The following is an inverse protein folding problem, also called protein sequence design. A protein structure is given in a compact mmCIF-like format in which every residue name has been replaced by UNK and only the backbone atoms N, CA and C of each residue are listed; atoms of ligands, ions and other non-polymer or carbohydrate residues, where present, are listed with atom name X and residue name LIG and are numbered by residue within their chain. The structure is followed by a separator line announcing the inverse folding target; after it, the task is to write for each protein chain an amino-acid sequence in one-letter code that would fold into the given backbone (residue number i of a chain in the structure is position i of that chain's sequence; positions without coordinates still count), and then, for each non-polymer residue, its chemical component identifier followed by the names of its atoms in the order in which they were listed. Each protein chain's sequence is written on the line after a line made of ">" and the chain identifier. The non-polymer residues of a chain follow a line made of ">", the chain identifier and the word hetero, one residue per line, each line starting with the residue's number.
data_IF_701886098362
#
_entry.id   IF_701886098362
#
_cell.length_a   1.000
_cell.length_b   1.000
_cell.length_c   1.000
_cell.angle_alpha   90.00
_cell.angle_beta   90.00
_cell.angle_gamma   90.00
#
_symmetry.space_group_name_H-M   'P 1'
#
loop_
_entity.id
_entity.type
_entity.pdbx_description
1 polymer ?
#
# COMPACT_ATOMS: atom_id res chain seq x y z
N UNK A 1 40.36 -5.99 -26.45
CA UNK A 1 39.63 -7.28 -25.47
C UNK A 1 38.51 -6.98 -25.27
N UNK A 2 37.54 -8.09 -26.25
CA UNK A 2 36.01 -6.86 -26.88
C UNK A 2 35.06 -8.35 -25.53
N UNK A 3 34.20 -6.84 -24.64
CA UNK A 3 33.38 -7.54 -23.85
C UNK A 3 32.22 -7.98 -25.04
N UNK A 4 31.56 -8.77 -25.46
CA UNK A 4 30.16 -9.14 -25.96
C UNK A 4 28.97 -9.14 -24.99
N UNK A 5 27.88 -7.94 -25.55
CA UNK A 5 26.95 -7.86 -25.08
C UNK A 5 25.81 -8.70 -25.50
N UNK A 6 25.44 -10.00 -24.90
CA UNK A 6 24.21 -11.01 -25.17
C UNK A 6 23.05 -10.26 -25.44
N UNK A 7 22.15 -9.75 -26.33
CA UNK A 7 21.38 -9.08 -26.05
C UNK A 7 20.16 -10.95 -26.46
N UNK A 8 19.39 -10.51 -25.85
CA UNK A 8 18.42 -12.08 -25.02
C UNK A 8 17.15 -11.66 -26.58
N UNK A 9 17.29 -12.42 -27.62
CA UNK A 9 16.34 -12.38 -28.69
C UNK A 9 15.24 -13.20 -28.29
N UNK A 10 13.67 -12.55 -28.54
CA UNK A 10 12.64 -13.05 -27.87
C UNK A 10 11.86 -13.13 -29.67
N UNK A 11 12.02 -14.29 -29.47
CA UNK A 11 11.38 -15.30 -30.88
C UNK A 11 9.98 -15.29 -30.68
N UNK A 12 8.85 -14.66 -31.56
CA UNK A 12 7.30 -14.15 -31.82
C UNK A 12 7.06 -15.30 -32.68
N UNK A 13 6.83 -16.63 -32.97
CA UNK A 13 6.13 -17.47 -33.81
C UNK A 13 4.94 -16.74 -34.11
N UNK A 14 4.96 -16.78 -35.58
CA UNK A 14 3.83 -16.08 -36.15
C UNK A 14 3.02 -17.48 -36.65
N UNK A 15 1.73 -17.55 -36.19
CA UNK A 15 1.13 -18.49 -37.05
C UNK A 15 0.00 -17.84 -36.98
N UNK A 16 -0.77 -17.91 -39.18
CA UNK A 16 -1.68 -17.29 -39.39
C UNK A 16 -3.09 -17.43 -39.48
N UNK A 17 -3.95 -16.90 -40.61
CA UNK A 17 -5.15 -16.13 -39.40
C UNK A 17 -6.17 -17.39 -39.85
N UNK A 18 -7.80 -17.15 -39.30
CA UNK A 18 -9.18 -16.90 -39.34
C UNK A 18 -9.65 -17.32 -38.25
N UNK A 19 -10.46 -16.01 -37.77
CA UNK A 19 -11.81 -16.22 -37.55
C UNK A 19 -11.62 -14.92 -37.02
N UNK A 20 -12.75 -13.83 -38.03
CA UNK A 20 -13.28 -12.12 -37.28
C UNK A 20 -14.30 -12.97 -35.76
N UNK A 21 -13.94 -12.05 -34.94
CA UNK A 21 -14.73 -12.09 -34.08
C UNK A 21 -14.56 -11.11 -33.11
N UNK A 22 -15.23 -9.89 -33.11
CA UNK A 22 -15.71 -8.29 -32.89
C UNK A 22 -14.69 -7.92 -31.82
N UNK A 23 -14.24 -7.28 -31.69
CA UNK A 23 -13.32 -6.51 -30.71
C UNK A 23 -14.33 -5.46 -30.10
N UNK A 24 -15.42 -5.84 -29.32
CA UNK A 24 -15.89 -4.66 -28.17
C UNK A 24 -15.02 -4.10 -27.56
N UNK A 25 -14.19 -2.94 -27.73
CA UNK A 25 -13.67 -2.21 -26.51
C UNK A 25 -14.27 -1.18 -26.18
N UNK A 26 -14.65 -1.94 -24.30
CA UNK A 26 -15.27 -0.98 -23.91
C UNK A 26 -14.45 -0.20 -23.39
N UNK A 27 -14.56 1.34 -23.53
CA UNK A 27 -13.75 2.79 -23.52
C UNK A 27 -15.24 2.83 -22.23
N UNK A 28 -14.75 2.32 -20.69
CA UNK A 28 -15.31 3.22 -20.06
C UNK A 28 -14.92 4.37 -19.38
N UNK A 29 -15.53 5.79 -20.33
CA UNK A 29 -15.68 6.80 -20.30
C UNK A 29 -16.48 7.34 -18.84
N UNK A 30 -15.95 6.76 -17.75
CA UNK A 30 -16.13 7.64 -16.40
C UNK A 30 -15.05 8.68 -16.22
N UNK A 31 -16.11 9.81 -16.16
CA UNK A 31 -15.83 11.34 -15.79
C UNK A 31 -15.48 11.17 -14.30
N UNK A 32 -14.64 10.94 -14.10
CA UNK A 32 -13.71 10.79 -12.26
C UNK A 32 -14.04 12.05 -12.00
N UNK A 33 -15.38 12.91 -11.36
CA UNK A 33 -15.08 13.87 -10.78
C UNK A 33 -14.31 13.81 -9.04
N UNK A 34 -13.70 15.10 -9.13
CA UNK A 34 -12.50 14.44 -7.91
C UNK A 34 -13.39 14.88 -6.08
N UNK A 35 -14.75 14.71 -6.62
CA UNK A 35 -15.42 14.85 -5.08
C UNK A 35 -16.47 14.02 -4.79
N UNK A 36 -15.48 12.50 -4.54
CA UNK A 36 -16.38 11.25 -3.69
C UNK A 36 -15.46 11.73 -2.36
N UNK A 37 -15.87 12.42 -1.33
CA UNK A 37 -15.76 12.11 0.01
C UNK A 37 -15.92 10.89 0.29
N UNK A 38 -15.20 10.02 1.24
CA UNK A 38 -15.61 8.94 1.52
C UNK A 38 -16.35 9.38 3.08
N UNK A 39 -17.35 8.40 2.93
CA UNK A 39 -17.98 8.92 4.02
C UNK A 39 -17.17 8.60 5.63
N UNK A 40 -17.20 9.61 5.94
CA UNK A 40 -16.64 9.64 7.60
C UNK A 40 -17.53 8.80 9.03
N UNK A 41 -16.89 7.45 8.70
CA UNK A 41 -17.38 6.42 9.81
C UNK A 41 -17.42 7.44 11.39
N UNK A 42 -18.40 8.19 12.15
CA UNK A 42 -18.30 8.83 13.00
C UNK A 42 -18.03 7.06 14.09
N UNK A 43 -16.69 7.75 14.86
CA UNK A 43 -16.06 6.77 16.02
C UNK A 43 -17.04 6.97 16.78
N UNK A 44 -18.20 6.03 17.31
CA UNK A 44 -18.82 5.92 18.45
C UNK A 44 -17.30 5.51 19.70
N UNK A 45 -17.43 6.40 20.27
CA UNK A 45 -16.78 6.44 21.50
C UNK A 45 -17.05 5.55 22.12
N UNK A 46 -16.38 3.76 22.19
CA UNK A 46 -16.22 2.97 23.19
C UNK A 46 -15.75 3.19 24.46
N UNK A 47 -16.25 3.41 25.53
CA UNK A 47 -15.30 3.49 26.91
C UNK A 47 -13.98 2.74 27.25
N UNK A 48 -13.22 2.63 27.36
CA UNK A 48 -12.53 1.04 27.89
C UNK A 48 -12.53 0.73 29.10
N UNK A 49 -13.44 0.02 29.31
CA UNK A 49 -13.36 -0.72 30.42
C UNK A 49 -13.33 -2.61 29.91
N UNK A 50 -11.96 -2.46 29.86
CA UNK A 50 -12.19 -4.39 29.31
C UNK A 50 -10.70 -4.52 29.90
N UNK A 51 -10.58 -5.57 30.70
CA UNK A 51 -9.61 -6.28 31.16
C UNK A 51 -8.55 -6.48 30.16
N UNK A 52 -6.84 -5.88 30.50
CA UNK A 52 -5.81 -6.65 29.62
C UNK A 52 -5.65 -7.81 29.16
N UNK A 53 -6.66 -8.84 29.92
CA UNK A 53 -6.75 -10.73 28.80
C UNK A 53 -7.16 -10.53 27.91
N UNK A 54 -8.86 -10.03 27.85
CA UNK A 54 -9.76 -10.15 26.66
C UNK A 54 -9.41 -9.04 25.58
N UNK A 55 -8.55 -7.95 25.45
CA UNK A 55 -7.93 -7.36 24.73
C UNK A 55 -6.75 -8.09 23.97
N UNK A 56 -6.18 -9.10 24.56
CA UNK A 56 -5.01 -9.92 24.30
C UNK A 56 -5.57 -11.25 23.88
N UNK A 57 -6.69 -11.44 24.01
CA UNK A 57 -7.68 -12.35 23.07
C UNK A 57 -8.28 -11.89 21.63
N UNK A 58 -9.22 -10.73 21.68
CA UNK A 58 -9.54 -9.94 20.39
C UNK A 58 -8.58 -9.75 19.55
N UNK A 59 -7.06 -9.83 19.78
CA UNK A 59 -5.75 -9.29 19.24
C UNK A 59 -4.95 -10.12 18.47
N UNK A 60 -6.42 -11.69 18.77
CA UNK A 60 -5.04 -12.90 17.99
C UNK A 60 -5.46 -13.21 16.60
N UNK A 61 -6.84 -12.75 16.35
CA UNK A 61 -7.36 -13.24 15.14
C UNK A 61 -8.00 -11.44 14.53
N UNK A 62 -7.15 -11.19 13.49
CA UNK A 62 -7.82 -10.48 12.66
C UNK A 62 -9.73 -10.79 12.08
N UNK A 63 -10.48 -9.77 11.82
CA UNK A 63 -11.63 -10.34 11.29
C UNK A 63 -11.37 -10.41 9.87
N UNK A 64 -11.70 -11.20 8.92
CA UNK A 64 -11.39 -11.09 7.41
C UNK A 64 -12.39 -10.12 6.53
N UNK A 65 -13.37 -9.83 7.76
CA UNK A 65 -14.65 -8.61 7.09
C UNK A 65 -14.14 -7.34 6.64
N UNK A 66 -12.92 -6.59 6.86
CA UNK A 66 -12.69 -5.44 6.27
C UNK A 66 -11.79 -6.08 4.71
N UNK A 67 -11.28 -7.37 4.60
CA UNK A 67 -10.75 -7.23 3.46
C UNK A 67 -11.78 -7.97 2.14
N UNK A 68 -12.62 -8.36 2.87
CA UNK A 68 -13.91 -9.01 2.04
C UNK A 68 -14.80 -7.71 1.91
N UNK A 69 -15.14 -6.44 2.26
CA UNK A 69 -15.63 -5.20 2.15
C UNK A 69 -14.36 -4.78 0.80
N UNK A 70 -13.37 -4.77 1.13
CA UNK A 70 -12.53 -3.71 0.28
C UNK A 70 -12.99 -5.01 -1.06
N UNK A 71 -12.68 -5.81 -0.90
CA UNK A 71 -12.60 -6.65 -2.55
C UNK A 71 -14.08 -6.59 -3.54
N UNK A 72 -15.12 -6.48 -2.31
CA UNK A 72 -16.54 -6.26 -3.14
C UNK A 72 -16.73 -4.65 -3.10
N UNK A 73 -15.98 -3.56 -2.93
CA UNK A 73 -16.35 -2.80 -3.55
C UNK A 73 -15.72 -2.54 -5.12
N UNK A 74 -14.52 -3.10 -5.46
CA UNK A 74 -13.99 -3.38 -6.65
C UNK A 74 -14.80 -4.47 -7.22
N UNK A 75 -14.51 -5.61 -7.26
CA UNK A 75 -16.02 -6.43 -7.87
C UNK A 75 -16.24 -7.30 -7.06
N UNK A 76 -17.77 -7.56 -6.55
CA UNK A 76 -18.79 -8.21 -5.69
C UNK A 76 -18.41 -9.98 -6.00
N UNK A 77 -18.00 -10.06 -4.16
CA UNK A 77 -17.71 -11.70 -4.21
C UNK A 77 -19.11 -12.71 -4.30
N UNK A 78 -18.61 -13.92 -5.14
CA UNK A 78 -19.46 -15.05 -4.25
C UNK A 78 -19.52 -16.04 -3.03
N UNK A 79 -20.34 -16.61 -2.64
CA UNK A 79 -20.05 -16.90 -1.74
C UNK A 79 -19.06 -17.82 -1.37
N UNK A 80 -18.25 -18.98 -2.43
CA UNK A 80 -17.13 -19.68 -2.67
C UNK A 80 -16.01 -18.64 -3.21
N UNK A 81 -15.89 -17.85 -3.24
CA UNK A 81 -14.58 -16.99 -3.51
C UNK A 81 -14.27 -15.66 -2.13
N UNK A 82 -15.93 -16.01 -1.43
CA UNK A 82 -15.47 -15.38 -0.14
C UNK A 82 -15.11 -16.62 1.01
N UNK A 83 -14.84 -17.90 0.51
CA UNK A 83 -14.70 -19.15 1.44
C UNK A 83 -12.78 -19.05 1.04
N UNK A 84 -12.92 -19.37 -0.31
CA UNK A 84 -11.26 -18.87 -0.44
C UNK A 84 -10.68 -17.80 0.20
N UNK A 85 -10.96 -16.75 -0.08
CA UNK A 85 -10.12 -15.36 0.58
C UNK A 85 -10.01 -15.93 2.49
N UNK A 86 -10.81 -16.77 3.02
CA UNK A 86 -10.89 -17.30 4.34
C UNK A 86 -9.52 -17.96 4.67
N UNK A 87 -9.63 -19.21 3.47
CA UNK A 87 -8.25 -20.10 3.28
C UNK A 87 -6.89 -19.71 2.99
N UNK A 88 -7.11 -18.76 2.49
CA UNK A 88 -5.83 -18.14 1.90
C UNK A 88 -5.25 -16.95 2.34
N UNK A 89 -5.85 -16.43 3.60
CA UNK A 89 -5.56 -14.81 4.14
C UNK A 89 -4.93 -15.61 5.89
N UNK A 90 -4.43 -14.93 6.20
CA UNK A 90 -4.00 -15.73 7.40
C UNK A 90 -3.53 -14.21 7.89
N UNK A 91 -4.46 -14.27 9.17
CA UNK A 91 -3.95 -12.83 10.00
C UNK A 91 -2.38 -12.87 11.22
N UNK A 92 -1.96 -11.63 11.10
CA UNK A 92 -0.49 -11.77 11.80
C UNK A 92 -0.69 -10.20 12.89
N UNK A 93 -0.26 -10.14 13.63
CA UNK A 93 -0.10 -9.23 14.21
C UNK A 93 1.56 -8.72 14.90
N UNK A 94 2.01 -7.66 14.35
CA UNK A 94 2.77 -7.10 14.24
C UNK A 94 3.11 -6.01 15.79
N UNK A 95 3.99 -6.06 16.62
CA UNK A 95 4.19 -5.07 17.35
C UNK A 95 5.03 -3.83 17.20
N UNK A 96 4.89 -2.80 17.73
CA UNK A 96 5.98 -1.48 16.99
C UNK A 96 7.02 -1.81 17.36
N UNK A 97 7.74 -0.87 15.41
CA UNK A 97 8.67 -1.53 15.50
C UNK A 97 9.02 -2.66 15.03
N UNK A 98 8.56 -3.81 15.14
CA UNK A 98 8.51 -5.36 14.40
C UNK A 98 8.62 -4.98 12.77
N UNK A 99 9.48 -5.85 12.18
CA UNK A 99 10.23 -5.93 10.97
C UNK A 99 9.07 -6.80 10.40
N UNK A 100 8.41 -6.80 9.44
CA UNK A 100 7.54 -7.31 8.14
C UNK A 100 8.32 -7.82 7.34
N UNK A 101 9.62 -6.55 6.53
CA UNK A 101 10.37 -7.03 5.57
C UNK A 101 11.80 -6.41 6.14
N UNK A 102 12.65 -7.33 6.28
CA UNK A 102 14.10 -6.74 6.60
C UNK A 102 15.06 -6.77 5.20
N UNK A 103 15.28 -5.77 4.84
CA UNK A 103 16.98 -5.32 3.76
C UNK A 103 17.58 -6.90 3.78
N UNK A 104 17.74 -7.69 2.82
CA UNK A 104 18.65 -8.53 2.61
C UNK A 104 17.62 -10.21 2.57
N UNK A 105 16.39 -9.90 3.14
CA UNK A 105 15.53 -10.75 3.36
C UNK A 105 14.68 -10.71 2.08
N UNK A 106 14.08 -12.05 1.14
CA UNK A 106 12.59 -11.74 0.10
C UNK A 106 11.89 -11.71 1.23
N UNK A 107 10.77 -10.84 0.26
CA UNK A 107 9.60 -10.61 0.59
C UNK A 107 8.78 -11.59 -0.05
N UNK A 108 7.81 -12.65 1.42
CA UNK A 108 7.33 -13.80 1.17
C UNK A 108 5.61 -14.14 0.85
N UNK A 109 5.65 -12.48 1.65
CA UNK A 109 3.79 -11.91 2.07
C UNK A 109 3.20 -11.05 1.46
N UNK A 110 2.11 -10.47 1.15
CA UNK A 110 1.39 -9.35 0.48
C UNK A 110 0.42 -9.33 1.71
N UNK A 111 0.46 -8.17 2.70
CA UNK A 111 0.01 -7.42 3.56
C UNK A 111 -1.23 -6.68 3.23
N UNK A 112 -2.55 -6.91 4.15
CA UNK A 112 -3.76 -5.92 3.86
C UNK A 112 -3.81 -5.29 5.15
N UNK A 113 -3.71 -4.26 5.37
CA UNK A 113 -3.56 -3.94 7.01
C UNK A 113 -4.57 -3.19 7.29
N UNK A 114 -5.54 -4.52 8.50
CA UNK A 114 -6.71 -4.09 8.80
C UNK A 114 -6.58 -2.97 10.21
N UNK A 115 -5.78 -3.02 10.99
CA UNK A 115 -5.52 -2.21 11.88
C UNK A 115 -4.08 -1.78 12.45
N UNK A 116 -3.86 -0.37 12.63
CA UNK A 116 -2.55 0.08 12.70
C UNK A 116 -1.98 0.61 11.50
N UNK A 117 -0.37 0.83 11.30
CA UNK A 117 -0.14 1.28 10.29
C UNK A 117 1.75 0.82 9.86
N UNK A 118 2.03 0.18 8.76
CA UNK A 118 3.39 0.36 8.31
C UNK A 118 3.82 1.21 7.91
N UNK A 119 5.08 1.38 8.10
CA UNK A 119 6.00 2.35 6.80
C UNK A 119 7.25 1.16 5.91
N UNK A 120 7.19 1.68 4.77
CA UNK A 120 8.36 0.90 3.68
C UNK A 120 9.68 1.95 3.67
N UNK A 121 10.39 1.98 3.71
CA UNK A 121 11.38 2.72 3.49
C UNK A 121 13.06 2.11 3.14
N UNK A 122 13.78 2.56 2.85
CA UNK A 122 15.25 2.16 2.37
C UNK A 122 16.02 3.15 3.74
N UNK A 123 17.58 2.97 3.93
CA UNK A 123 18.62 3.45 4.62
C UNK A 123 19.35 3.74 3.70
N UNK A 124 20.26 4.79 3.41
CA UNK A 124 20.88 5.29 2.44
C UNK A 124 22.39 4.72 3.42
N UNK A 125 23.66 5.19 2.56
CA UNK A 125 24.73 4.77 3.23
C UNK A 125 25.29 5.65 4.20
N UNK A 126 24.72 6.57 4.14
CA UNK A 126 24.98 8.15 5.25
C UNK A 126 24.10 7.93 6.45
N UNK A 127 23.11 6.52 6.52
CA UNK A 127 22.17 6.45 7.20
C UNK A 127 20.96 7.14 7.42
N UNK A 128 20.35 8.32 6.57
CA UNK A 128 19.20 8.62 6.36
C UNK A 128 18.31 7.86 5.80
N UNK A 129 17.03 7.73 6.77
CA UNK A 129 16.03 7.03 6.02
C UNK A 129 15.11 7.64 5.21
N UNK A 130 14.93 7.42 4.21
CA UNK A 130 14.21 7.32 2.94
C UNK A 130 12.92 6.45 2.87
N UNK A 131 11.84 7.22 3.34
CA UNK A 131 10.12 6.49 3.15
C UNK A 131 9.55 6.92 1.71
N UNK A 132 9.04 5.68 1.56
CA UNK A 132 8.30 5.36 0.13
C UNK A 132 6.87 4.89 0.51
N UNK A 133 6.76 4.21 1.37
CA UNK A 133 4.89 4.30 1.73
C UNK A 133 4.61 3.93 2.96
N UNK A 134 3.79 4.55 3.35
CA UNK A 134 3.07 4.48 4.33
C UNK A 134 1.54 3.45 4.40
N UNK A 135 1.27 2.22 4.97
CA UNK A 135 -0.16 1.54 4.50
C UNK A 135 -0.46 1.41 6.24
N UNK A 136 -1.84 2.38 5.76
CA UNK A 136 -3.12 2.43 7.42
C UNK A 136 -4.04 1.15 6.96
N UNK A 137 -4.70 1.27 7.86
CA UNK A 137 -6.20 0.59 7.46
C UNK A 137 -6.37 1.03 5.73
N UNK A 138 -7.24 -0.34 6.07
CA UNK A 138 -7.47 -1.02 4.20
C UNK A 138 -6.64 -0.64 3.05
N UNK A 139 -5.05 -0.66 3.22
CA UNK A 139 -4.23 -0.64 2.49
C UNK A 139 -3.23 -1.78 2.40
N UNK A 140 -2.56 -1.68 1.53
CA UNK A 140 -2.01 -2.76 0.84
C UNK A 140 -0.16 -2.30 1.28
N UNK A 141 0.63 -3.51 1.76
CA UNK A 141 1.95 -3.61 1.65
C UNK A 141 2.79 -4.18 1.04
N UNK A 142 3.70 -4.44 -0.07
CA UNK A 142 4.54 -5.05 -0.29
C UNK A 142 5.50 -4.51 -1.28
N UNK A 143 6.79 -4.94 -0.41
CA UNK A 143 8.01 -5.16 -2.05
C UNK A 143 7.55 -5.89 -2.97
N UNK A 144 6.68 -5.17 -4.22
CA UNK A 144 6.60 -6.02 -5.05
C UNK A 144 7.66 -6.87 -6.29
N UNK A 145 8.55 -5.65 -6.17
CA UNK A 145 10.22 -6.23 -6.71
C UNK A 145 10.72 -7.67 -6.29
N UNK A 146 10.63 -7.75 -4.69
CA UNK A 146 11.24 -9.02 -3.90
C UNK A 146 10.46 -10.01 -3.96
N UNK A 147 9.19 -9.46 -3.83
CA UNK A 147 8.00 -10.70 -3.99
C UNK A 147 7.51 -11.25 -5.91
N UNK A 148 7.72 -10.59 -6.62
CA UNK A 148 8.09 -11.26 -8.06
C UNK A 148 9.12 -12.43 -7.99
N UNK A 149 10.49 -11.26 -8.12
CA UNK A 149 11.80 -11.98 -8.58
C UNK A 149 12.42 -13.25 -7.28
N UNK A 150 11.50 -13.06 -6.49
CA UNK A 150 12.01 -13.44 -5.04
C UNK A 150 13.96 -13.40 -5.18
N UNK A 151 14.19 -12.22 -4.98
CA UNK A 151 15.09 -11.74 -4.95
C UNK A 151 15.33 -11.11 -3.77
N UNK A 152 16.63 -11.39 -2.89
CA UNK A 152 16.46 -10.12 -1.55
C UNK A 152 16.22 -8.17 -1.74
N UNK A 153 15.23 -8.23 -1.06
CA UNK A 153 14.66 -6.91 -0.99
C UNK A 153 15.50 -5.92 -0.70
N UNK A 154 16.02 -4.80 -1.20
CA UNK A 154 16.53 -3.33 -0.70
C UNK A 154 15.88 -2.25 0.16
N UNK A 155 15.04 -3.41 0.81
CA UNK A 155 13.86 -2.39 1.06
C UNK A 155 13.54 -2.90 3.03
N UNK A 156 13.25 -2.17 3.59
CA UNK A 156 12.97 -2.47 4.81
C UNK A 156 11.20 -1.95 5.12
N UNK A 157 10.46 -2.94 5.56
CA UNK A 157 8.82 -2.81 5.74
C UNK A 157 9.08 -3.55 7.59
N UNK A 158 8.68 -2.05 8.45
CA UNK A 158 8.36 -2.18 9.87
C UNK A 158 7.01 -1.72 10.02
N UNK A 159 6.79 -2.15 11.69
CA UNK A 159 5.24 -1.36 12.01
C UNK A 159 5.69 -0.51 12.85
N UNK A 160 4.80 0.77 12.38
CA UNK A 160 4.94 1.99 13.49
C UNK A 160 4.67 2.14 14.77
N UNK A 161 3.06 1.25 15.02
CA UNK A 161 2.70 1.06 15.75
C UNK A 161 2.47 -0.65 16.31
N UNK A 162 1.77 -1.07 17.00
CA UNK A 162 0.94 -2.27 17.14
C UNK A 162 -0.01 -2.84 16.46
N UNK A 163 0.32 -3.04 15.19
CA UNK A 163 -0.51 -3.20 13.32
C UNK A 163 -0.96 -4.73 13.32
N UNK A 164 -2.13 -5.57 13.30
CA UNK A 164 -3.00 -6.10 12.36
C UNK A 164 -2.97 -6.20 11.21
N UNK A 165 -2.51 -7.40 10.43
CA UNK A 165 -2.44 -7.59 9.29
C UNK A 165 -2.97 -8.87 8.76
N UNK A 166 -3.60 -8.90 7.54
CA UNK A 166 -3.83 -10.02 7.07
C UNK A 166 -2.97 -10.07 5.65
N UNK A 167 -2.53 -11.29 5.38
CA UNK A 167 -1.36 -11.41 5.01
C UNK A 167 -1.76 -12.97 4.09
N UNK A 168 -1.33 -12.85 2.72
CA UNK A 168 -1.38 -14.04 1.73
C UNK A 168 0.39 -14.27 1.21
N UNK A 169 0.43 -15.49 1.44
CA UNK A 169 1.62 -15.92 0.51
C UNK A 169 1.70 -15.76 -0.77
N UNK A 170 2.71 -15.96 -1.72
CA UNK A 170 2.94 -16.14 -3.25
C UNK A 170 1.98 -17.18 -3.51
N UNK A 171 2.31 -18.48 -3.31
CA UNK A 171 1.71 -19.67 -3.58
C UNK A 171 0.31 -19.65 -3.35
N UNK A 172 0.05 -18.79 -2.06
CA UNK A 172 -1.54 -18.92 -2.13
C UNK A 172 -2.51 -17.75 -2.96
N UNK A 173 -2.02 -16.81 -2.95
CA UNK A 173 -1.98 -16.02 -4.02
C UNK A 173 -2.38 -16.61 -5.69
N UNK A 174 -0.97 -16.86 -5.84
CA UNK A 174 -1.20 -17.74 -7.51
C UNK A 174 -2.25 -18.72 -7.55
N UNK A 175 -2.58 -19.76 -6.36
CA UNK A 175 -3.37 -20.54 -6.08
C UNK A 175 -4.94 -20.00 -6.09
N UNK A 176 -5.20 -18.69 -5.40
CA UNK A 176 -6.36 -17.79 -5.58
C UNK A 176 -7.15 -17.84 -7.06
N UNK A 177 -5.75 -17.41 -7.70
CA UNK A 177 -6.18 -16.91 -9.40
C UNK A 177 -6.05 -18.10 -9.94
N UNK A 178 -5.76 -19.40 -9.47
CA UNK A 178 -5.65 -20.00 -10.66
C UNK A 178 -7.42 -21.08 -10.08
N UNK A 179 -7.66 -20.50 -8.96
CA UNK A 179 -9.38 -20.93 -8.26
C UNK A 179 -10.37 -20.25 -8.87
N UNK A 180 -10.04 -19.00 -8.96
CA UNK A 180 -11.26 -18.19 -8.80
C UNK A 180 -10.48 -16.87 -9.76
N UNK A 181 -10.36 -16.65 -11.23
CA UNK A 181 -10.01 -16.29 -12.13
C UNK A 181 -10.19 -14.58 -11.42
N UNK A 182 -11.53 -14.28 -11.53
CA UNK A 182 -11.59 -12.52 -10.77
C UNK A 182 -10.91 -12.57 -9.77
N UNK A 183 -9.78 -12.60 -9.25
CA UNK A 183 -8.84 -11.94 -8.69
C UNK A 183 -7.85 -12.24 -9.44
N UNK A 184 -7.68 -12.47 -10.43
CA UNK A 184 -6.74 -11.69 -11.31
C UNK A 184 -7.11 -10.13 -11.43
N UNK A 185 -8.09 -10.00 -12.03
CA UNK A 185 -8.80 -8.97 -12.08
C UNK A 185 -8.82 -7.95 -10.91
N UNK A 186 -9.39 -8.01 -9.82
CA UNK A 186 -8.76 -7.47 -8.83
C UNK A 186 -7.35 -6.84 -8.33
N UNK A 187 -6.55 -7.82 -8.30
CA UNK A 187 -5.20 -7.71 -8.15
C UNK A 187 -4.32 -6.96 -9.02
N UNK A 188 -5.16 -7.18 -10.31
CA UNK A 188 -4.58 -6.19 -11.21
C UNK A 188 -4.99 -4.49 -11.10
N UNK A 189 -6.37 -4.32 -10.86
CA UNK A 189 -6.98 -2.82 -10.43
C UNK A 189 -6.11 -2.47 -9.37
N UNK A 190 -5.40 -3.31 -8.59
CA UNK A 190 -4.82 -2.93 -7.09
C UNK A 190 -3.66 -2.49 -7.69
N UNK A 191 -3.06 -3.19 -8.85
CA UNK A 191 -1.48 -3.06 -8.72
C UNK A 191 -1.46 -1.58 -9.87
N UNK A 192 -2.58 -1.67 -10.56
CA UNK A 192 -2.82 -0.71 -11.46
C UNK A 192 -3.03 1.17 -11.16
N UNK A 193 -3.90 0.81 -9.88
CA UNK A 193 -4.02 2.11 -8.83
C UNK A 193 -2.73 2.46 -8.09
N UNK A 194 -2.21 1.47 -7.38
CA UNK A 194 -0.62 1.42 -7.07
C UNK A 194 0.46 2.28 -7.97
N UNK A 195 0.64 2.16 -9.21
CA UNK A 195 1.33 2.50 -9.97
C UNK A 195 1.22 3.59 -10.54
N UNK A 196 0.00 4.28 -10.35
CA UNK A 196 -1.16 5.22 -10.65
C UNK A 196 -0.37 6.38 -9.74
N UNK A 197 -0.29 6.31 -8.29
CA UNK A 197 -0.06 6.72 -6.92
C UNK A 197 1.17 7.36 -6.88
N UNK A 198 2.28 6.31 -7.64
CA UNK A 198 3.63 6.05 -7.24
C UNK A 198 3.64 6.99 -8.49
N UNK A 199 3.70 7.12 -10.02
CA UNK A 199 3.50 8.40 -11.19
C UNK A 199 3.74 9.32 -10.53
N UNK A 200 2.67 9.30 -9.90
CA UNK A 200 1.74 11.04 -9.24
C UNK A 200 2.94 11.62 -7.94
N UNK A 201 3.12 10.23 -7.03
CA UNK A 201 4.74 11.21 -6.29
C UNK A 201 5.96 11.40 -6.81
N UNK A 202 6.17 10.32 -7.73
CA UNK A 202 7.30 10.69 -8.55
C UNK A 202 7.67 12.36 -9.12
N UNK A 203 5.91 12.75 -10.25
CA UNK A 203 5.85 13.60 -10.76
C UNK A 203 6.23 14.72 -9.69
N UNK A 204 5.36 15.09 -8.39
CA UNK A 204 5.58 15.74 -7.70
C UNK A 204 6.80 15.77 -6.97
N UNK A 205 7.43 14.71 -6.72
CA UNK A 205 9.17 14.71 -6.11
C UNK A 205 10.15 15.46 -6.94
N UNK A 206 9.59 15.57 -8.70
CA UNK A 206 10.89 16.59 -9.40
C UNK A 206 10.03 17.64 -9.74
N UNK A 207 8.89 17.84 -9.94
CA UNK A 207 8.32 19.19 -10.30
C UNK A 207 7.63 20.01 -9.42
N UNK A 208 7.29 19.34 -8.09
CA UNK A 208 6.56 20.48 -6.73
C UNK A 208 7.96 20.58 -6.09
N UNK A 209 7.88 21.69 -5.35
CA UNK A 209 7.96 22.56 -4.14
C UNK A 209 7.74 21.63 -2.84
N UNK A 210 8.84 21.99 -1.89
CA UNK A 210 8.70 20.71 -0.33
C UNK A 210 7.50 21.24 0.54
N UNK A 211 6.49 22.82 0.14
CA UNK A 211 5.38 22.92 -0.06
C UNK A 211 3.98 22.33 -0.08
N UNK A 212 4.27 22.45 -1.61
CA UNK A 212 2.94 21.20 -2.64
C UNK A 212 3.26 19.93 -2.06
N UNK A 213 4.22 19.43 -1.59
CA UNK A 213 4.56 18.03 -1.66
C UNK A 213 4.00 17.59 -0.04
N UNK A 214 4.13 18.78 1.21
CA UNK A 214 3.76 18.80 2.29
C UNK A 214 1.92 18.98 2.29
N UNK A 215 1.74 19.66 1.24
CA UNK A 215 0.26 20.00 1.30
C UNK A 215 -0.40 18.13 0.41
N UNK A 216 0.13 17.74 -0.10
CA UNK A 216 -0.19 16.67 -0.65
C UNK A 216 -0.33 15.24 0.21
N UNK A 217 1.06 15.89 0.93
CA UNK A 217 1.05 14.29 2.10
C UNK A 217 -0.91 14.92 3.03
N UNK A 218 -0.35 15.41 3.14
CA UNK A 218 -1.74 16.06 4.45
C UNK A 218 -3.31 15.65 3.82
N UNK A 219 -3.26 16.00 2.39
CA UNK A 219 -4.71 15.60 1.57
C UNK A 219 -4.51 13.92 1.44
N UNK A 220 -3.29 13.06 1.22
CA UNK A 220 -3.49 11.35 1.32
C UNK A 220 -3.58 11.23 2.45
N UNK A 221 -2.53 11.80 3.49
CA UNK A 221 -2.30 10.78 5.09
C UNK A 221 -3.17 11.63 5.88
N UNK A 222 -4.28 12.58 6.10
CA UNK A 222 -5.35 12.99 7.28
C UNK A 222 -5.23 12.25 8.32
N UNK A 223 -5.80 11.38 8.32
CA UNK A 223 -5.97 10.36 9.49
C UNK A 223 -4.78 9.92 10.07
N UNK A 224 -3.70 9.49 9.62
CA UNK A 224 -1.89 9.61 9.49
C UNK A 224 -1.41 11.11 10.28
N UNK A 225 -1.77 12.10 10.24
CA UNK A 225 -0.72 13.62 10.42
C UNK A 225 -0.56 13.27 11.88
N UNK A 226 -1.31 13.19 12.57
CA UNK A 226 -1.24 12.89 14.45
C UNK A 226 -0.45 11.17 15.16
N UNK A 227 -0.71 10.15 13.95
CA UNK A 227 0.12 9.35 14.45
C UNK A 227 1.68 8.61 13.69
N UNK A 228 2.25 9.76 13.02
CA UNK A 228 3.02 10.11 12.60
C UNK A 228 4.14 10.65 13.19
N UNK A 229 5.72 11.00 13.52
CA UNK A 229 6.36 11.90 13.79
C UNK A 229 7.01 12.47 12.65
N UNK A 230 7.13 13.57 13.31
CA UNK A 230 7.64 14.93 12.33
C UNK A 230 8.84 14.31 11.59
N UNK A 231 9.37 13.46 11.62
CA UNK A 231 10.97 12.59 11.58
C UNK A 231 10.36 12.19 10.62
N UNK A 232 9.35 11.13 10.44
CA UNK A 232 8.74 10.49 9.72
C UNK A 232 8.17 11.07 8.18
N UNK A 233 7.39 12.22 8.83
CA UNK A 233 6.64 12.99 7.79
C UNK A 233 7.88 13.97 7.02
N UNK A 234 8.84 13.98 7.30
CA UNK A 234 10.31 14.60 6.61
C UNK A 234 10.95 13.66 5.80
N UNK A 235 11.24 12.77 6.66
CA UNK A 235 11.56 11.58 5.22
C UNK A 235 10.90 11.22 4.22
N UNK A 236 9.32 11.14 4.46
CA UNK A 236 8.74 10.79 3.48
C UNK A 236 8.87 12.14 2.02
N UNK A 237 8.58 13.18 2.72
CA UNK A 237 9.04 14.17 1.73
C UNK A 237 10.33 14.74 1.09
N UNK A 238 11.16 13.82 2.21
CA UNK A 238 12.70 14.30 1.36
C UNK A 238 13.07 15.58 1.80
N UNK A 239 13.00 15.76 2.63
CA UNK A 239 13.53 16.93 3.70
C UNK A 239 14.07 17.18 4.94
N UNK A 240 14.71 18.10 5.93
CA UNK A 240 14.79 17.49 6.87
C UNK A 240 13.99 18.09 8.10
N UNK A 241 13.66 17.22 8.95
CA UNK A 241 12.83 17.36 10.02
C UNK A 241 12.91 19.46 10.53
N UNK A 242 13.94 19.74 11.06
CA UNK A 242 13.43 21.37 11.16
C UNK A 242 13.49 22.19 9.71
N UNK A 243 13.88 21.43 8.60
CA UNK A 243 12.66 22.60 7.44
C UNK A 243 11.41 22.17 7.80
N UNK A 244 11.07 21.42 7.70
CA UNK A 244 9.78 20.53 8.01
C UNK A 244 8.96 21.70 9.06
N UNK A 245 9.76 21.67 10.19
CA UNK A 245 9.06 22.30 11.19
C UNK A 245 8.96 23.96 11.02
N UNK A 246 9.85 24.30 10.39
CA UNK A 246 9.93 26.16 9.56
C UNK A 246 8.86 26.41 9.07
N UNK A 247 8.52 24.98 8.00
CA UNK A 247 7.48 24.93 6.95
C UNK A 247 5.76 25.24 7.76
N UNK A 248 6.17 24.22 8.49
CA UNK A 248 4.54 23.92 9.24
C UNK A 248 4.30 25.29 9.84
N UNK A 249 5.25 26.29 10.85
CA UNK A 249 4.95 27.07 11.03
C UNK A 249 4.78 28.59 10.36
N UNK A 250 5.39 28.59 8.92
CA UNK A 250 4.75 29.44 8.20
C UNK A 250 3.64 29.40 7.62
N UNK A 251 3.26 27.91 7.27
CA UNK A 251 1.86 27.86 6.80
C UNK A 251 1.20 28.20 8.06
N UNK A 252 1.23 27.82 9.06
CA UNK A 252 0.45 28.17 10.54
C UNK A 252 0.00 29.62 10.28
N UNK A 253 0.95 30.41 10.30
CA UNK A 253 1.10 32.05 10.67
C UNK A 253 -0.08 32.57 9.08
N UNK A 254 0.44 32.14 8.00
CA UNK A 254 -0.25 32.50 6.86
C UNK A 254 -1.69 32.27 7.19
N UNK A 255 -2.38 31.52 7.33
CA UNK A 255 -3.74 30.97 7.71
C UNK A 255 -4.19 31.67 8.61
N UNK A 256 -3.36 32.02 9.75
CA UNK A 256 -4.13 32.79 10.91
C UNK A 256 -4.29 34.32 10.49
N UNK A 257 -3.60 34.65 9.12
CA UNK A 257 -3.30 36.09 8.37
C UNK A 257 -4.73 36.41 7.48
N UNK A 258 -5.77 35.31 7.00
CA UNK A 258 -6.58 34.95 6.50
C UNK A 258 -7.90 34.60 6.80
N UNK A 259 -7.96 34.65 8.39
CA UNK A 259 -8.67 34.82 8.82
C UNK A 259 -9.19 35.52 9.99
#
# INVERSE_FOLDING_TARGET
>A
MSHAAQEATIVVSAASPAHRAQRSCYYYSGHFSPSAAFPIFTAHCITPHHSGRQMKEELKEASIEPLLQYFDKLIPLDKAERNLVRERFHSRLFRKRQYVLQEGNVCTQFCFVVRGCLRMYRIDEKGNTHILQFAAENWWMIDLGSFHSLKPSALNIDAIEDTMVLQISRDDLISLYTAAPKFNLIFRVLIENSFVKLQERLLQTISSTAEDRYQSFLERYAHLNNRLSQTQIAAYLGITAEFLSRLRNRLSKAGKAKS
#
